data_IF_281039383968
#
_entry.id   IF_281039383968
#
_cell.length_a   1.000
_cell.length_b   1.000
_cell.length_c   1.000
_cell.angle_alpha   90.00
_cell.angle_beta   90.00
_cell.angle_gamma   90.00
#
_symmetry.space_group_name_H-M   'P 1'
#
loop_
_entity.id
_entity.type
_entity.pdbx_description
1 polymer ?
#
# COMPACT_ATOMS: atom_id res chain seq x y z
N UNK A 1 10.98 24.91 37.24
CA UNK A 1 11.92 23.93 36.15
C UNK A 1 10.63 22.54 36.02
N UNK A 2 9.55 22.79 34.98
CA UNK A 2 8.69 21.96 34.61
C UNK A 2 8.07 21.65 33.20
N UNK A 3 8.68 21.89 32.59
CA UNK A 3 8.00 21.50 30.78
C UNK A 3 8.84 20.51 30.11
N UNK A 4 10.04 19.76 30.56
CA UNK A 4 10.58 18.98 29.94
C UNK A 4 9.35 17.49 29.61
N UNK A 5 8.63 17.07 30.27
CA UNK A 5 7.91 15.63 30.48
C UNK A 5 7.07 15.64 29.39
N UNK A 6 6.23 16.86 29.04
CA UNK A 6 5.20 17.23 28.10
C UNK A 6 5.90 16.90 26.69
N UNK A 7 7.06 17.20 25.84
CA UNK A 7 7.91 17.55 24.90
C UNK A 7 8.21 15.91 24.39
N UNK A 8 8.35 15.13 25.75
CA UNK A 8 9.23 14.44 25.62
C UNK A 8 8.12 12.64 25.24
N UNK A 9 6.97 12.90 25.84
CA UNK A 9 5.71 12.54 25.35
C UNK A 9 5.05 12.39 24.56
N UNK A 10 5.11 14.28 23.61
CA UNK A 10 4.99 14.57 22.49
C UNK A 10 5.60 13.56 21.51
N UNK A 11 7.04 13.65 21.63
CA UNK A 11 8.08 13.30 20.84
C UNK A 11 7.99 11.88 20.66
N UNK A 12 7.50 11.19 21.71
CA UNK A 12 7.44 9.90 21.70
C UNK A 12 5.82 9.25 20.95
N UNK A 13 5.24 10.18 21.13
CA UNK A 13 3.70 10.04 20.51
C UNK A 13 3.97 10.32 18.91
N UNK A 14 4.91 10.87 18.57
CA UNK A 14 4.91 11.63 17.00
C UNK A 14 6.28 10.36 16.63
N UNK A 15 7.06 9.63 17.44
CA UNK A 15 7.68 8.45 16.74
C UNK A 15 6.43 7.25 16.89
N UNK A 16 5.99 6.90 17.25
CA UNK A 16 4.50 5.64 17.49
C UNK A 16 3.80 6.02 16.08
N UNK A 17 4.16 6.68 15.26
CA UNK A 17 3.53 7.11 13.89
C UNK A 17 4.29 7.22 12.65
N UNK A 18 5.65 7.22 13.00
CA UNK A 18 6.48 7.33 11.98
C UNK A 18 6.76 6.00 11.76
N UNK A 19 6.98 5.58 10.16
CA UNK A 19 7.28 4.60 9.70
C UNK A 19 8.41 3.80 10.44
N UNK A 20 8.76 3.29 11.26
CA UNK A 20 9.94 2.55 11.31
C UNK A 20 9.98 1.35 10.42
N UNK A 21 10.70 1.77 8.87
CA UNK A 21 10.69 1.36 8.20
C UNK A 21 9.80 1.34 6.73
N UNK A 22 10.23 0.76 5.81
CA UNK A 22 9.50 1.01 4.30
C UNK A 22 7.84 0.12 3.71
N UNK A 23 8.13 -0.64 4.87
CA UNK A 23 7.09 -1.26 4.72
C UNK A 23 5.79 -1.33 5.50
N UNK A 24 4.80 -1.27 5.38
CA UNK A 24 3.44 -1.20 6.10
C UNK A 24 2.96 -2.17 6.47
N UNK A 25 3.07 -2.62 7.81
CA UNK A 25 2.25 -3.82 8.29
C UNK A 25 1.25 -3.78 8.92
N UNK A 26 0.26 -4.53 8.10
CA UNK A 26 -1.82 -4.39 8.50
C UNK A 26 -2.22 -5.91 8.91
N UNK A 27 -3.17 -5.86 10.04
CA UNK A 27 -3.45 -6.99 10.50
C UNK A 27 -3.23 -7.03 12.39
N UNK A 28 -3.33 -8.50 12.72
CA UNK A 28 -3.16 -8.83 14.14
C UNK A 28 -1.70 -8.99 13.81
N UNK A 29 -0.80 -8.42 14.83
CA UNK A 29 0.42 -8.24 14.94
C UNK A 29 1.15 -9.85 15.62
N UNK A 30 0.02 -10.57 15.99
CA UNK A 30 0.31 -12.06 16.99
C UNK A 30 -0.48 -12.84 15.90
N UNK A 31 -0.48 -12.53 14.55
CA UNK A 31 -0.37 -13.69 13.36
C UNK A 31 0.33 -14.22 13.32
N UNK A 32 0.92 -15.65 13.39
CA UNK A 32 2.21 -16.38 13.14
C UNK A 32 2.22 -16.23 11.73
N UNK A 33 1.69 -15.92 10.40
CA UNK A 33 1.52 -15.64 8.82
C UNK A 33 1.75 -14.65 8.75
N UNK A 34 3.08 -14.36 7.71
CA UNK A 34 2.85 -12.73 6.84
C UNK A 34 2.85 -13.15 5.69
N UNK A 35 1.99 -12.75 4.72
CA UNK A 35 1.77 -12.14 3.65
C UNK A 35 2.55 -11.30 2.90
N UNK A 36 3.36 -10.67 2.00
CA UNK A 36 3.99 -9.73 1.32
C UNK A 36 3.29 -9.48 0.58
N UNK A 37 2.67 -8.71 0.30
CA UNK A 37 2.23 -7.82 -1.66
C UNK A 37 3.01 -6.86 -1.29
N UNK A 38 3.23 -6.98 -3.20
CA UNK A 38 4.01 -6.32 -3.49
C UNK A 38 3.39 -5.23 -5.21
N UNK A 39 3.24 -3.96 -5.08
CA UNK A 39 1.88 -3.49 -6.14
C UNK A 39 2.80 -2.07 -6.67
N UNK A 40 2.46 -1.31 -7.44
CA UNK A 40 2.92 -0.10 -7.92
C UNK A 40 1.03 0.30 -8.26
N UNK A 41 0.74 1.50 -7.85
CA UNK A 41 -0.48 2.41 -7.77
C UNK A 41 -0.76 2.67 -9.10
N UNK A 42 0.04 2.80 -10.13
CA UNK A 42 -0.24 2.84 -11.64
C UNK A 42 -0.37 1.59 -11.85
N UNK A 43 0.01 0.80 -11.59
CA UNK A 43 -0.21 -0.88 -12.29
C UNK A 43 -1.47 -1.50 -12.53
N UNK A 44 -2.04 -1.38 -13.70
CA UNK A 44 -3.66 -2.29 -14.49
C UNK A 44 -3.27 -3.59 -13.89
N UNK A 45 -2.82 -4.39 -13.93
CA UNK A 45 -2.85 -5.80 -13.49
C UNK A 45 -2.41 -5.74 -11.49
N UNK A 46 -1.98 -5.15 -11.02
CA UNK A 46 -2.23 -4.85 -9.65
C UNK A 46 -3.88 -4.63 -9.30
N UNK A 47 -4.84 -3.66 -10.34
CA UNK A 47 -5.87 -2.95 -10.10
C UNK A 47 -6.63 -4.00 -10.27
N UNK A 48 -6.40 -5.01 -11.47
CA UNK A 48 -7.14 -6.36 -11.50
C UNK A 48 -7.09 -7.25 -10.22
N UNK A 49 -5.96 -7.41 -9.81
CA UNK A 49 -5.63 -8.19 -8.61
C UNK A 49 -6.66 -7.51 -7.11
N UNK A 50 -6.20 -6.73 -7.00
CA UNK A 50 -7.75 -5.92 -6.05
C UNK A 50 -8.68 -6.09 -6.11
N UNK A 51 -9.19 -5.75 -7.35
CA UNK A 51 -10.44 -5.84 -7.82
C UNK A 51 -11.41 -7.50 -7.31
N UNK A 52 -10.17 -8.01 -7.64
CA UNK A 52 -10.74 -9.75 -7.68
C UNK A 52 -10.44 -10.70 -6.57
N UNK A 53 -9.21 -10.34 -5.98
CA UNK A 53 -8.52 -10.99 -5.11
C UNK A 53 -8.42 -10.13 -3.60
N UNK A 54 -8.78 -8.90 -3.73
CA UNK A 54 -8.35 -7.68 -2.55
C UNK A 54 -9.41 -8.01 -1.62
N UNK A 55 -10.41 -8.32 -1.60
CA UNK A 55 -11.58 -9.14 -0.68
C UNK A 55 -11.22 -10.18 -0.45
N UNK A 56 -10.95 -11.10 -1.06
CA UNK A 56 -10.24 -12.39 0.06
C UNK A 56 -9.18 -12.07 0.98
N UNK A 57 -8.45 -10.97 0.40
CA UNK A 57 -6.80 -10.88 1.43
C UNK A 57 -7.74 -10.12 2.58
N UNK A 58 -8.18 -9.02 2.49
CA UNK A 58 -8.49 -8.03 3.40
C UNK A 58 -9.35 -8.84 4.38
N UNK A 59 -10.23 -10.55 4.09
CA UNK A 59 -10.87 -11.05 4.79
C UNK A 59 -9.89 -11.78 5.80
N UNK A 60 -9.05 -12.69 5.06
CA UNK A 60 -7.95 -13.44 5.89
C UNK A 60 -7.15 -12.34 6.56
N UNK A 61 -6.68 -11.21 6.80
CA UNK A 61 -6.40 -10.36 7.48
C UNK A 61 -7.10 -10.55 8.66
N UNK A 62 -8.43 -9.61 8.30
CA UNK A 62 -9.30 -9.41 9.61
C UNK A 62 -9.58 -10.75 10.64
N UNK A 63 -9.53 -12.21 9.71
CA UNK A 63 -10.06 -13.29 10.61
C UNK A 63 -8.54 -13.84 11.22
N UNK A 64 -7.29 -13.33 11.31
CA UNK A 64 -5.93 -13.13 11.71
C UNK A 64 -5.19 -14.66 11.03
N UNK A 65 -5.74 -14.60 9.74
CA UNK A 65 -4.69 -16.29 8.66
C UNK A 65 -3.34 -15.72 8.78
N UNK A 66 -3.48 -14.31 8.68
CA UNK A 66 -2.18 -13.53 8.54
C UNK A 66 -2.34 -12.24 8.65
N UNK A 67 -0.80 -11.49 8.91
CA UNK A 67 -0.38 -9.69 9.04
C UNK A 67 -0.18 -10.06 7.10
N UNK A 68 -0.77 -8.95 7.01
CA UNK A 68 -0.35 -8.13 5.53
C UNK A 68 1.49 -7.47 5.48
N UNK A 69 2.02 -7.20 4.73
CA UNK A 69 3.10 -6.67 4.49
C UNK A 69 2.82 -5.71 3.12
N UNK A 70 2.95 -4.46 3.41
CA UNK A 70 3.02 -4.00 1.86
C UNK A 70 4.53 -3.10 1.59
N UNK A 71 4.88 -3.36 0.38
CA UNK A 71 5.79 -2.89 -0.43
C UNK A 71 5.89 -2.22 -1.42
N UNK A 72 5.94 -0.98 -2.10
CA UNK A 72 5.27 -0.74 -3.47
C UNK A 72 6.24 0.27 -3.82
N UNK A 73 6.08 -0.31 -5.59
CA UNK A 73 7.10 0.46 -6.27
C UNK A 73 6.90 1.52 -6.95
N UNK A 74 7.26 2.71 -7.52
CA UNK A 74 7.34 3.52 -8.58
C UNK A 74 7.82 3.64 -9.86
N UNK A 75 8.34 2.18 -10.07
CA UNK A 75 9.38 2.29 -11.26
C UNK A 75 8.40 2.39 -12.48
N UNK A 76 6.83 2.58 -12.35
CA UNK A 76 6.12 2.71 -13.69
C UNK A 76 6.40 4.15 -13.91
N UNK A 77 6.55 4.90 -12.80
CA UNK A 77 6.74 6.59 -13.54
C UNK A 77 8.42 7.00 -14.19
N UNK A 78 9.28 5.67 -14.14
CA UNK A 78 10.19 6.25 -15.15
C UNK A 78 10.36 5.10 -16.36
N UNK A 79 8.93 4.70 -16.86
CA UNK A 79 8.95 4.45 -18.19
C UNK A 79 9.32 5.28 -19.31
N UNK A 80 9.59 4.79 -19.84
CA UNK A 80 10.20 6.12 -21.23
C UNK A 80 9.23 6.53 -21.83
N UNK A 81 8.12 5.26 -22.11
CA UNK A 81 6.97 5.42 -22.89
C UNK A 81 6.11 5.82 -22.32
N UNK A 82 5.65 6.12 -21.30
CA UNK A 82 4.23 6.83 -20.44
C UNK A 82 5.12 7.10 -18.68
N UNK A 83 5.93 8.40 -18.82
CA UNK A 83 7.04 8.99 -17.29
C UNK A 83 5.63 9.15 -17.40
N UNK A 84 5.84 9.91 -15.71
CA UNK A 84 4.90 10.34 -14.94
C UNK A 84 5.39 10.52 -13.63
N UNK A 85 4.69 11.30 -12.45
CA UNK A 85 4.34 10.98 -11.23
C UNK A 85 3.84 10.37 -10.21
N UNK A 86 2.94 9.61 -11.03
CA UNK A 86 1.37 9.12 -10.00
C UNK A 86 1.80 7.78 -9.35
N UNK A 87 2.64 7.41 -9.67
CA UNK A 87 3.05 6.21 -8.46
C UNK A 87 3.55 6.76 -7.63
N UNK A 88 4.43 7.34 -7.54
CA UNK A 88 5.12 8.11 -6.06
C UNK A 88 3.74 9.03 -5.65
N UNK A 89 3.02 9.77 -6.30
CA UNK A 89 1.93 10.98 -5.36
C UNK A 89 0.91 10.05 -4.94
N UNK A 90 0.47 8.83 -5.36
CA UNK A 90 -0.46 7.67 -5.19
C UNK A 90 0.38 7.12 -3.55
N UNK A 91 1.46 6.90 -3.57
CA UNK A 91 2.18 5.97 -2.77
C UNK A 91 2.06 7.22 -1.12
N UNK A 92 2.82 8.54 -1.40
CA UNK A 92 2.99 9.43 -0.74
C UNK A 92 1.17 9.50 -0.28
N UNK A 93 0.20 9.50 -0.95
CA UNK A 93 -1.05 9.89 -0.47
C UNK A 93 -1.58 9.13 0.52
N UNK A 94 -0.90 7.25 -0.10
CA UNK A 94 -0.96 6.13 0.95
C UNK A 94 -0.86 6.51 2.36
N UNK A 95 0.61 7.17 2.07
CA UNK A 95 1.56 7.52 3.13
C UNK A 95 0.75 8.53 4.64
N UNK A 96 0.06 9.28 3.82
CA UNK A 96 -0.72 10.02 4.83
C UNK A 96 -2.36 9.79 5.17
N UNK A 97 -2.90 8.60 4.23
CA UNK A 97 -3.60 7.73 4.77
C UNK A 97 -3.66 6.97 5.75
N UNK A 98 -2.41 6.32 6.10
CA UNK A 98 -1.71 5.48 6.86
C UNK A 98 -1.53 6.42 8.26
N UNK A 99 -1.06 7.53 8.28
CA UNK A 99 -1.16 8.92 9.00
C UNK A 99 -2.02 8.73 9.98
N UNK A 100 -3.28 8.81 9.28
CA UNK A 100 -4.93 8.48 10.05
C UNK A 100 -5.03 7.31 10.25
N UNK A 101 -5.15 6.36 10.40
CA UNK A 101 -5.42 4.62 10.50
C UNK A 101 -4.47 3.86 9.53
N UNK A 102 -4.65 2.63 9.75
CA UNK A 102 -4.29 1.32 9.42
C UNK A 102 -5.38 1.01 8.17
N UNK A 103 -7.05 1.36 8.88
CA UNK A 103 -8.24 1.41 7.98
C UNK A 103 -8.24 2.25 7.00
N UNK A 104 -7.70 3.36 6.99
CA UNK A 104 -7.95 4.38 6.18
C UNK A 104 -6.99 4.30 5.02
N UNK A 105 -5.63 3.52 5.17
CA UNK A 105 -4.68 3.26 4.35
C UNK A 105 -5.85 2.12 3.59
N UNK A 106 -5.99 0.93 4.08
CA UNK A 106 -6.70 -0.19 2.85
C UNK A 106 -7.94 0.42 2.53
N UNK A 107 -9.14 1.19 3.16
CA UNK A 107 -9.99 1.45 2.14
C UNK A 107 -9.81 2.93 0.90
N UNK A 108 -8.76 3.61 1.18
CA UNK A 108 -8.19 4.17 -0.13
C UNK A 108 -7.15 3.58 -0.80
N UNK A 109 -6.50 2.70 -0.48
CA UNK A 109 -5.86 1.72 -1.23
C UNK A 109 -7.17 0.96 -2.45
N UNK A 110 -7.92 0.25 -1.31
CA UNK A 110 -9.11 -0.17 -2.50
C UNK A 110 -9.78 0.95 -3.59
N UNK A 111 -9.99 2.19 -2.67
CA UNK A 111 -10.58 3.34 -3.65
C UNK A 111 -9.75 3.77 -4.60
N UNK A 112 -8.33 3.88 -4.76
CA UNK A 112 -7.83 3.91 -5.72
C UNK A 112 -7.50 3.23 -6.80
N UNK A 113 -7.34 1.85 -6.22
CA UNK A 113 -7.57 0.50 -7.35
C UNK A 113 -8.88 0.62 -8.01
N UNK A 114 -9.80 1.20 -7.29
CA UNK A 114 -11.24 0.86 -8.26
C UNK A 114 -11.39 1.50 -9.54
N UNK A 115 -12.05 0.75 -10.45
CA UNK A 115 -11.70 0.73 -11.83
C UNK A 115 -12.20 1.83 -12.35
N UNK A 116 -13.48 2.60 -11.82
CA UNK A 116 -14.06 4.03 -11.96
C UNK A 116 -12.67 5.39 -11.30
N UNK A 117 -11.93 4.86 -10.76
CA UNK A 117 -10.78 5.76 -10.46
C UNK A 117 -9.12 5.62 -10.54
N UNK A 118 -8.90 4.60 -11.01
CA UNK A 118 -7.61 3.97 -11.33
C UNK A 118 -7.50 4.21 -13.03
N UNK A 119 -6.73 5.45 -13.68
CA UNK A 119 -6.47 5.44 -14.68
C UNK A 119 -5.96 4.05 -15.53
N UNK A 120 -5.85 4.38 -16.85
CA UNK A 120 -4.95 3.87 -17.74
C UNK A 120 -3.24 4.25 -17.28
N UNK A 121 -2.51 2.86 -17.75
CA UNK A 121 -1.63 3.55 -17.34
C UNK A 121 -0.85 4.60 -17.78
N UNK A 122 -0.82 4.68 -19.44
CA UNK A 122 -0.60 5.71 -20.54
C UNK A 122 -1.41 7.61 -19.90
N UNK A 123 -2.42 7.07 -18.67
CA UNK A 123 -2.27 8.47 -18.01
C UNK A 123 -2.06 8.56 -17.02
N UNK A 124 -1.39 9.65 -16.55
CA UNK A 124 -0.84 9.72 -15.26
C UNK A 124 -1.83 10.98 -14.21
N UNK A 125 -2.93 10.68 -14.44
CA UNK A 125 -3.87 11.26 -13.65
C UNK A 125 -3.63 10.95 -12.28
N UNK A 126 -3.03 10.28 -11.58
CA UNK A 126 -2.39 10.22 -10.11
C UNK A 126 -1.31 10.82 -9.49
N UNK A 127 -0.57 11.92 -10.86
CA UNK A 127 -0.05 12.79 -10.63
C UNK A 127 -0.72 14.04 -9.69
N UNK A 128 -1.97 14.07 -10.03
CA UNK A 128 -2.76 15.51 -9.55
C UNK A 128 -3.34 14.79 -8.38
N UNK A 129 -2.56 15.61 -7.05
CA UNK A 129 -3.53 15.63 -6.10
C UNK A 129 -4.48 16.06 -5.76
N UNK A 130 -5.65 16.86 -6.80
CA UNK A 130 -6.58 17.33 -6.36
C UNK A 130 -7.55 15.42 -7.08
N UNK A 131 -6.51 14.98 -7.58
CA UNK A 131 -7.13 13.65 -8.32
C UNK A 131 -7.54 12.69 -6.83
N UNK A 132 -6.14 12.96 -6.13
CA UNK A 132 -6.26 12.08 -5.14
C UNK A 132 -6.97 12.61 -4.50
N UNK A 133 -7.22 13.62 -4.01
CA UNK A 133 -8.00 14.10 -2.63
C UNK A 133 -9.75 13.74 -2.92
N UNK A 134 -9.95 13.67 -4.35
CA UNK A 134 -11.12 13.59 -4.66
C UNK A 134 -11.70 11.77 -4.64
N UNK A 135 -10.69 11.20 -4.54
CA UNK A 135 -11.39 9.41 -4.23
C UNK A 135 -11.17 9.64 -3.06
N UNK A 136 -10.47 10.19 -2.03
CA UNK A 136 -10.14 10.14 -0.78
C UNK A 136 -11.49 10.22 0.00
N UNK A 137 -12.61 11.39 -0.84
CA UNK A 137 -13.78 11.57 -0.19
C UNK A 137 -14.78 10.48 -0.30
N UNK A 138 -14.08 9.71 -1.09
CA UNK A 138 -15.05 8.04 -0.94
C UNK A 138 -14.57 7.21 -0.11
N UNK A 139 -13.87 7.52 0.85
CA UNK A 139 -13.18 6.94 2.06
C UNK A 139 -13.94 7.39 3.75
N UNK A 140 -14.59 6.74 4.26
CA UNK A 140 -15.26 7.14 5.44
C UNK A 140 -14.75 8.12 6.23
N UNK A 141 -13.01 7.76 6.60
CA UNK A 141 -12.44 7.96 7.70
C UNK A 141 -11.46 9.29 6.77
N UNK A 142 -11.25 9.60 5.65
CA UNK A 142 -10.64 10.48 4.96
C UNK A 142 -11.50 11.87 4.48
N UNK A 143 -12.68 11.80 4.30
CA UNK A 143 -13.85 12.15 4.07
C UNK A 143 -13.75 13.67 4.70
N UNK A 144 -13.30 15.32 4.47
CA UNK A 144 -13.49 15.88 4.57
C UNK A 144 -11.63 16.09 5.49
N UNK A 145 -11.17 15.37 5.55
CA UNK A 145 -10.19 15.16 6.35
C UNK A 145 -9.14 16.44 5.94
N UNK A 146 -9.06 17.82 6.68
CA UNK A 146 -7.58 18.68 6.13
C UNK A 146 -6.40 18.54 6.49
N UNK A 147 -6.11 17.61 7.32
CA UNK A 147 -5.31 17.33 7.56
C UNK A 147 -4.28 16.28 6.75
N UNK A 148 -5.51 15.07 6.63
CA UNK A 148 -5.12 14.40 4.75
C UNK A 148 -4.54 15.26 3.89
N UNK A 149 -5.36 15.93 3.26
CA UNK A 149 -5.56 16.62 2.24
C UNK A 149 -4.40 17.86 2.16
N UNK A 150 -3.93 18.25 3.27
CA UNK A 150 -2.97 19.36 3.50
C UNK A 150 -1.40 18.47 3.31
N UNK A 151 -1.64 17.14 4.09
CA UNK A 151 -0.31 16.30 3.68
C UNK A 151 -0.19 15.79 2.36
N UNK A 152 -1.08 15.19 1.56
CA UNK A 152 -1.29 15.40 -0.13
C UNK A 152 -0.49 16.48 -1.03
N UNK A 153 -1.42 17.54 -0.64
CA UNK A 153 -0.88 18.92 -1.33
C UNK A 153 0.97 19.70 -0.56
N UNK A 154 0.96 18.98 -0.06
CA UNK A 154 2.24 19.23 0.75
C UNK A 154 3.56 18.00 0.18
N UNK A 155 3.07 17.09 -0.57
CA UNK A 155 3.90 15.95 -1.02
C UNK A 155 4.66 15.56 0.82
N UNK A 156 3.86 15.58 1.74
CA UNK A 156 4.30 15.17 3.58
C UNK A 156 5.47 13.74 3.05
N UNK A 157 4.76 13.11 2.08
CA UNK A 157 5.16 11.51 2.76
C UNK A 157 6.21 10.95 1.21
N UNK A 158 6.41 12.14 0.23
CA UNK A 158 6.99 11.77 -0.49
C UNK A 158 8.36 11.01 -0.56
N UNK A 159 9.25 11.77 0.24
CA UNK A 159 10.81 10.96 0.80
C UNK A 159 10.41 9.26 0.89
N UNK A 160 9.19 9.25 1.70
CA UNK A 160 8.57 7.98 2.04
C UNK A 160 8.59 6.62 1.23
N UNK A 161 7.89 7.64 0.50
CA UNK A 161 7.14 6.82 -1.13
C UNK A 161 8.54 6.45 -2.17
N UNK A 162 9.42 7.39 -1.84
CA UNK A 162 10.93 7.23 -2.84
C UNK A 162 11.65 5.57 -2.11
N UNK A 163 11.68 5.85 -0.75
CA UNK A 163 12.38 5.42 0.17
C UNK A 163 11.50 3.77 -0.03
N UNK A 164 10.24 3.70 0.02
CA UNK A 164 9.74 2.28 -0.42
C UNK A 164 10.12 2.08 -1.41
N UNK A 165 9.85 2.56 -2.49
CA UNK A 165 10.20 2.13 -3.90
C UNK A 165 11.29 1.38 -4.07
N UNK A 166 12.49 2.26 -3.38
CA UNK A 166 13.56 1.62 -3.35
C UNK A 166 14.11 0.42 -2.70
N UNK A 167 13.00 -0.14 -1.65
CA UNK A 167 13.07 -1.19 -1.13
C UNK A 167 12.34 -2.30 -1.87
N UNK A 168 11.41 -1.96 -2.46
CA UNK A 168 10.89 -2.14 -3.76
C UNK A 168 11.76 -2.94 -4.49
N UNK A 169 12.97 -2.21 -5.34
CA UNK A 169 14.13 -2.38 -6.37
C UNK A 169 15.08 -3.32 -5.56
N UNK A 170 14.88 -3.21 -4.55
CA UNK A 170 16.22 -3.71 -3.33
C UNK A 170 15.38 -5.32 -3.22
N UNK A 171 14.23 -5.51 -3.33
CA UNK A 171 13.69 -6.76 -3.03
C UNK A 171 14.24 -7.85 -4.16
N UNK A 172 14.68 -9.11 -3.86
CA UNK A 172 15.13 -10.28 -4.55
C UNK A 172 14.01 -10.82 -5.07
N UNK A 173 14.04 -11.30 -6.40
CA UNK A 173 13.14 -12.16 -6.87
C UNK A 173 11.71 -11.48 -6.88
N UNK A 174 11.53 -10.39 -6.78
CA UNK A 174 10.20 -9.01 -7.29
C UNK A 174 11.21 -8.62 -8.27
N UNK A 175 10.23 -8.41 -8.72
CA UNK A 175 11.27 -7.67 -10.52
C UNK A 175 9.54 -7.23 -11.86
N UNK A 176 8.54 -7.60 -10.98
CA UNK A 176 7.08 -7.58 -11.43
C UNK A 176 5.96 -7.01 -10.45
N UNK A 177 4.89 -6.47 -10.61
CA UNK A 177 3.32 -6.23 -10.35
C UNK A 177 2.71 -6.76 -10.56
N UNK A 178 1.68 -7.46 -9.72
CA UNK A 178 1.93 -7.67 -8.65
C UNK A 178 2.46 -8.81 -8.67
N UNK A 179 3.55 -8.93 -6.70
CA UNK A 179 4.11 -9.81 -6.43
C UNK A 179 3.60 -10.22 -4.92
N UNK A 180 3.42 -11.78 -4.71
CA UNK A 180 3.09 -12.06 -3.44
C UNK A 180 4.23 -13.05 -2.81
N UNK A 181 4.89 -12.60 -1.57
CA UNK A 181 5.06 -14.12 -0.77
C UNK A 181 4.52 -14.14 0.36
N UNK A 182 4.24 -15.52 0.79
CA UNK A 182 3.19 -16.09 1.69
C UNK A 182 4.50 -16.32 2.67
N UNK A 183 4.82 -15.78 3.64
CA UNK A 183 6.07 -16.62 4.83
C UNK A 183 7.65 -16.76 3.59
N UNK A 184 7.52 -15.48 3.22
CA UNK A 184 9.30 -15.33 2.57
C UNK A 184 9.06 -16.56 1.18
N UNK A 185 8.13 -17.16 0.57
CA UNK A 185 7.85 -17.96 -0.47
C UNK A 185 7.25 -17.14 -1.36
N UNK A 186 7.53 -17.15 -2.65
CA UNK A 186 6.88 -16.61 -3.71
C UNK A 186 6.03 -17.41 -4.58
N UNK A 187 4.09 -16.88 -4.54
CA UNK A 187 3.08 -17.30 -4.97
C UNK A 187 3.00 -17.33 -6.49
N UNK A 188 2.70 -18.21 -6.98
CA UNK A 188 3.28 -18.38 -8.47
C UNK A 188 2.12 -19.37 -8.84
N UNK A 189 1.35 -19.15 -10.18
CA UNK A 189 0.34 -19.97 -11.17
C UNK A 189 0.93 -19.95 -12.04
N UNK A 190 2.16 -21.21 -12.37
CA UNK A 190 2.95 -21.42 -13.52
C UNK A 190 4.31 -20.22 -13.12
N UNK A 191 4.54 -19.05 -14.12
CA UNK A 191 5.39 -18.25 -13.77
C UNK A 191 4.55 -16.76 -13.69
N UNK A 192 3.28 -17.08 -13.64
CA UNK A 192 2.28 -15.72 -13.60
C UNK A 192 1.66 -15.76 -11.91
N UNK A 193 1.84 -14.20 -11.27
CA UNK A 193 1.21 -14.06 -9.93
C UNK A 193 -0.15 -14.70 -10.04
N UNK A 194 -0.66 -15.26 -8.64
CA UNK A 194 -2.59 -15.77 -8.38
C UNK A 194 -3.43 -14.67 -8.74
N UNK A 195 -4.43 -15.06 -9.57
CA UNK A 195 -4.46 -13.28 -10.16
C UNK A 195 -6.06 -13.32 -9.36
N UNK A 196 -6.21 -14.85 -8.97
CA UNK A 196 -8.27 -14.98 -8.80
C UNK A 196 -8.14 -15.75 -7.26
N UNK A 197 -9.41 -15.29 -6.66
CA UNK A 197 -9.47 -16.20 -5.22
C UNK A 197 -9.08 -17.67 -5.39
N UNK A 198 -9.24 -18.97 -6.21
CA UNK A 198 -8.74 -19.99 -6.79
C UNK A 198 -7.46 -20.31 -6.87
N UNK A 199 -6.86 -19.33 -7.44
CA UNK A 199 -5.31 -19.22 -7.46
C UNK A 199 -4.49 -18.69 -6.23
N UNK A 200 -5.07 -18.39 -5.47
CA UNK A 200 -4.39 -17.51 -4.67
C UNK A 200 -4.53 -17.95 -3.16
N UNK A 201 -5.76 -18.58 -3.01
CA UNK A 201 -5.93 -18.99 -1.30
C UNK A 201 -5.47 -20.46 -1.35
N UNK A 202 -5.41 -21.21 -2.12
CA UNK A 202 -4.55 -23.42 -2.54
C UNK A 202 -3.32 -22.38 -2.31
N UNK A 203 -2.83 -21.45 -3.00
CA UNK A 203 -0.99 -21.19 -2.48
C UNK A 203 -0.60 -20.49 -1.39
N UNK A 204 -1.95 -19.22 -0.45
CA UNK A 204 -1.81 -19.21 0.77
C UNK A 204 -1.75 -20.27 1.97
N UNK A 205 -2.76 -21.50 1.45
CA UNK A 205 -3.11 -22.57 2.38
C UNK A 205 -1.78 -23.57 2.48
N UNK A 206 -1.16 -23.77 1.45
CA UNK A 206 0.03 -25.23 1.21
C UNK A 206 0.86 -23.92 1.98
N UNK A 207 1.67 -22.31 2.25
CA UNK A 207 2.41 -21.96 2.75
C UNK A 207 1.93 -21.61 4.31
N UNK A 208 0.98 -21.78 4.76
CA UNK A 208 0.66 -21.41 6.27
C UNK A 208 1.83 -22.12 7.23
N UNK A 209 2.54 -21.40 8.04
CA UNK A 209 3.05 -22.31 9.16
C UNK A 209 1.66 -22.99 10.11
N UNK A 210 2.49 -23.93 10.37
CA UNK A 210 1.61 -24.49 11.95
C UNK A 210 1.46 -24.34 12.84
#
# INVERSE_FOLDING_TARGET
>A
MADGGREEDVRQARQRHRPQGTTVVIGDKKAKNTLHVYEDMRCPVCAQFEKFTGPTVLKDIKDGTYKAQFTMGTFLDDNKQMPGAGSKNALSALGAALNVSPQAFMDYKEALYAPKNHPQETDDAFANDQKLIDVAQQVKELKGNTAFEKAVKNGTYDRWALAMSKSFNDTKDVDSTPSFKMNGKKLLVGQNPPMTPDQFTPLVKQNLKK
#
